data_IF_843718842402
#
_entry.id   IF_843718842402
#
_cell.length_a   1.000
_cell.length_b   1.000
_cell.length_c   1.000
_cell.angle_alpha   90.00
_cell.angle_beta   90.00
_cell.angle_gamma   90.00
#
_symmetry.space_group_name_H-M   'P 1'
#
loop_
_entity.id
_entity.type
_entity.pdbx_description
1 polymer ?
#
# COMPACT_ATOMS: atom_id res chain seq x y z
N UNK A 1 0.14 18.78 -32.41
CA UNK A 1 1.49 17.88 -32.24
C UNK A 1 1.44 17.30 -30.96
N UNK A 2 0.82 15.91 -30.75
CA UNK A 2 0.62 15.36 -30.03
C UNK A 2 0.91 14.23 -29.69
N UNK A 3 2.30 13.54 -29.89
CA UNK A 3 2.72 12.18 -30.34
C UNK A 3 4.62 11.17 -29.93
N UNK A 4 4.45 12.68 -28.71
CA UNK A 4 6.39 12.06 -28.48
C UNK A 4 6.53 11.84 -27.38
N UNK A 5 5.49 11.74 -26.44
CA UNK A 5 5.24 11.41 -24.77
C UNK A 5 4.89 9.79 -24.22
N UNK A 6 4.83 9.20 -25.77
CA UNK A 6 4.00 7.94 -25.51
C UNK A 6 4.90 6.79 -25.31
N UNK A 7 6.27 6.75 -25.90
CA UNK A 7 7.27 5.80 -26.59
C UNK A 7 8.58 5.73 -26.46
N UNK A 8 8.88 6.96 -25.33
CA UNK A 8 10.44 6.37 -24.96
C UNK A 8 10.25 5.94 -23.64
N UNK A 9 9.74 4.82 -23.29
CA UNK A 9 9.58 4.10 -22.33
C UNK A 9 10.36 3.00 -22.59
N UNK A 10 11.60 2.91 -22.52
CA UNK A 10 12.18 1.53 -22.67
C UNK A 10 11.86 0.54 -21.67
N UNK A 11 11.31 -0.30 -22.63
CA UNK A 11 10.54 -1.50 -22.20
C UNK A 11 11.29 -2.24 -20.96
N UNK A 12 10.94 -2.19 -19.73
CA UNK A 12 11.54 -3.13 -18.38
C UNK A 12 11.52 -4.27 -18.66
N UNK A 13 12.00 -4.87 -18.82
CA UNK A 13 11.49 -6.57 -19.05
C UNK A 13 10.91 -6.77 -17.36
N UNK A 14 10.29 -8.09 -17.45
CA UNK A 14 9.76 -8.57 -16.68
C UNK A 14 10.39 -8.45 -15.35
N UNK A 15 11.65 -9.00 -15.54
CA UNK A 15 12.48 -9.41 -14.42
C UNK A 15 12.91 -8.61 -13.88
N UNK A 16 13.38 -7.40 -14.48
CA UNK A 16 13.79 -6.22 -13.85
C UNK A 16 12.78 -5.07 -13.11
N UNK A 17 11.68 -5.25 -13.42
CA UNK A 17 10.00 -4.67 -12.72
C UNK A 17 10.00 -5.39 -11.66
N UNK A 18 9.85 -6.69 -12.09
CA UNK A 18 10.16 -7.10 -10.46
C UNK A 18 11.04 -7.19 -9.36
N UNK A 19 12.07 -7.08 -9.73
CA UNK A 19 13.53 -6.99 -9.10
C UNK A 19 12.92 -5.79 -7.96
N UNK A 20 13.09 -4.59 -9.00
CA UNK A 20 12.78 -3.32 -8.77
C UNK A 20 11.22 -3.33 -7.25
N UNK A 21 10.13 -3.80 -7.48
CA UNK A 21 9.20 -4.19 -6.88
C UNK A 21 9.39 -4.76 -5.79
N UNK A 22 10.17 -5.50 -5.98
CA UNK A 22 10.73 -6.96 -4.53
C UNK A 22 11.60 -5.61 -3.34
N UNK A 23 12.73 -5.01 -4.20
CA UNK A 23 13.31 -3.80 -3.47
C UNK A 23 12.96 -2.78 -2.94
N UNK A 24 11.82 -2.24 -3.34
CA UNK A 24 11.05 -1.08 -2.59
C UNK A 24 10.37 -1.62 -1.81
N UNK A 25 9.58 -2.88 -2.18
CA UNK A 25 8.49 -3.53 -0.99
C UNK A 25 9.32 -3.75 0.42
N UNK A 26 10.72 -4.34 0.13
CA UNK A 26 11.39 -4.04 1.62
C UNK A 26 12.01 -3.71 1.92
N UNK A 27 12.55 -1.56 1.41
CA UNK A 27 12.66 -0.90 1.75
C UNK A 27 11.55 0.19 2.54
N UNK A 28 10.01 -0.06 1.68
CA UNK A 28 9.56 0.45 2.76
C UNK A 28 8.69 -0.29 3.87
N UNK A 29 8.78 -1.60 3.86
CA UNK A 29 8.30 -2.35 5.04
C UNK A 29 9.50 -1.72 6.24
N UNK A 30 10.90 -1.71 5.47
CA UNK A 30 11.43 -1.19 6.91
C UNK A 30 11.34 0.31 7.52
N UNK A 31 11.16 1.45 6.71
CA UNK A 31 10.82 2.66 6.76
C UNK A 31 9.37 2.80 7.24
N UNK A 32 8.45 2.04 6.71
CA UNK A 32 6.94 2.05 7.48
C UNK A 32 6.52 1.24 8.65
N UNK A 33 7.65 0.53 9.52
CA UNK A 33 7.36 -0.52 9.97
C UNK A 33 5.97 -0.55 10.52
N UNK A 34 5.10 -1.11 10.33
CA UNK A 34 3.63 -1.14 11.15
C UNK A 34 3.80 -1.19 12.76
N UNK A 35 3.18 0.02 13.21
CA UNK A 35 3.27 -0.09 14.49
C UNK A 35 2.48 -1.43 14.86
N UNK A 36 2.60 -1.75 15.64
CA UNK A 36 1.63 -3.27 16.32
C UNK A 36 0.52 -2.83 16.82
N UNK A 37 0.20 -1.79 17.43
CA UNK A 37 -0.73 -1.38 18.00
C UNK A 37 -1.28 0.07 17.17
N UNK A 38 -3.10 -0.20 17.31
CA UNK A 38 -3.24 0.73 16.40
C UNK A 38 -3.40 2.16 17.75
N UNK A 39 -2.96 3.04 17.23
CA UNK A 39 -3.61 4.34 17.99
C UNK A 39 -5.12 4.64 18.45
N UNK A 40 -4.81 4.69 19.99
CA UNK A 40 -6.25 4.37 21.06
C UNK A 40 -7.32 4.94 20.69
N UNK A 41 -7.54 6.01 20.14
CA UNK A 41 -8.67 6.42 19.36
C UNK A 41 -8.95 5.82 18.06
N UNK A 42 -8.14 5.31 16.88
CA UNK A 42 -8.63 4.64 16.09
C UNK A 42 -8.98 2.96 16.51
N UNK A 43 -8.19 2.58 17.55
CA UNK A 43 -8.96 1.51 18.26
C UNK A 43 -10.22 1.51 18.75
N UNK A 44 -10.53 2.70 19.56
CA UNK A 44 -12.20 2.68 19.76
C UNK A 44 -12.53 2.99 18.87
N UNK A 45 -12.68 3.58 17.71
CA UNK A 45 -13.85 3.77 16.42
C UNK A 45 -13.99 2.31 15.65
N UNK A 46 -12.80 1.52 15.88
CA UNK A 46 -12.75 -0.06 15.02
C UNK A 46 -13.91 -0.89 15.74
N UNK A 47 -13.90 -0.43 17.27
CA UNK A 47 -14.42 -1.01 18.35
C UNK A 47 -16.41 -0.79 18.39
N UNK A 48 -16.47 0.51 18.09
CA UNK A 48 -17.89 1.13 17.92
C UNK A 48 -18.16 0.45 16.50
N UNK A 49 -17.41 0.74 15.41
CA UNK A 49 -17.75 -0.19 13.91
C UNK A 49 -18.06 -1.55 14.05
N UNK A 50 -17.43 -2.40 14.83
CA UNK A 50 -17.74 -3.51 14.89
C UNK A 50 -19.04 -3.72 16.04
N UNK A 51 -19.24 -3.29 17.02
CA UNK A 51 -20.25 -3.36 17.78
C UNK A 51 -21.49 -2.86 16.65
N UNK A 52 -21.55 -2.16 16.30
CA UNK A 52 -22.94 -1.31 15.34
C UNK A 52 -23.16 -2.67 14.52
N UNK A 53 -22.18 -3.43 13.38
CA UNK A 53 -22.11 -4.12 12.59
C UNK A 53 -23.17 -5.64 13.33
N UNK A 54 -22.60 -5.77 14.67
CA UNK A 54 -23.37 -6.77 15.44
C UNK A 54 -24.59 -6.67 15.65
N UNK A 55 -24.90 -5.40 16.17
CA UNK A 55 -26.28 -4.68 16.58
C UNK A 55 -27.05 -4.56 15.37
N UNK A 56 -26.44 -4.58 14.23
CA UNK A 56 -27.22 -4.45 13.10
C UNK A 56 -27.61 -6.14 12.07
N UNK A 57 -27.55 -7.10 13.30
CA UNK A 57 -28.09 -8.47 12.67
C UNK A 57 -28.81 -9.17 13.92
#
# INVERSE_FOLDING_TARGET
>A
MAGLFANDSEQIDRRTSRSICDAVGERLQQSLRPEPQLPTHLEQLMNELRQRDRDSH
#
